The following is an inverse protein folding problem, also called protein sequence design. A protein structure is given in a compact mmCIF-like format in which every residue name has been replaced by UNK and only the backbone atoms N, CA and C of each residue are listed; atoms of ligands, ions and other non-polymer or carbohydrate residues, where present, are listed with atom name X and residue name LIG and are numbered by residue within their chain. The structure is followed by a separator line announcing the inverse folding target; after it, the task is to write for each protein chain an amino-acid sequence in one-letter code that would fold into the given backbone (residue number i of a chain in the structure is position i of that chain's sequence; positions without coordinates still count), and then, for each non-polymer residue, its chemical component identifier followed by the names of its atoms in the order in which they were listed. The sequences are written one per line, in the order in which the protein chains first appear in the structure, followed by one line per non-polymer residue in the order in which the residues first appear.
data_IF_394687516921
#
_entry.id   IF_394687516921
#
_cell.length_a   1.000
_cell.length_b   1.000
_cell.length_c   1.000
_cell.angle_alpha   90.00
_cell.angle_beta   90.00
_cell.angle_gamma   90.00
#
_symmetry.space_group_name_H-M   'P 1'
#
loop_
_entity.id
_entity.type
_entity.pdbx_description
1 polymer ?
#
# COMPACT_ATOMS: atom_id res chain seq x y z
N UNK A 1 -16.70 5.30 30.05
CA UNK A 1 -17.43 3.98 28.61
C UNK A 1 -16.14 4.35 27.51
N UNK A 2 -15.41 3.53 27.17
CA UNK A 2 -14.54 3.51 26.03
C UNK A 2 -14.72 3.12 24.61
N UNK A 3 -15.38 4.16 23.86
CA UNK A 3 -16.54 3.89 22.31
C UNK A 3 -14.69 2.97 21.56
N UNK A 4 -15.23 1.28 21.50
CA UNK A 4 -14.38 1.22 20.51
C UNK A 4 -14.80 1.50 19.59
N UNK A 5 -13.45 1.61 18.34
CA UNK A 5 -13.63 2.06 17.12
C UNK A 5 -14.73 1.66 16.49
N UNK A 6 -15.33 2.13 15.60
CA UNK A 6 -16.39 1.59 14.35
C UNK A 6 -15.35 1.57 13.45
N UNK A 7 -15.78 0.20 12.91
CA UNK A 7 -15.64 -0.32 11.64
C UNK A 7 -16.15 0.56 10.03
N UNK A 8 -15.04 1.19 9.74
CA UNK A 8 -15.72 2.20 8.56
C UNK A 8 -15.61 1.05 7.44
N UNK A 9 -16.93 0.38 6.99
CA UNK A 9 -17.06 -0.33 5.65
C UNK A 9 -16.23 0.68 4.56
N UNK A 10 -16.57 -0.23 3.78
CA UNK A 10 -15.73 0.11 2.25
C UNK A 10 -16.71 0.95 1.31
N UNK A 11 -18.24 0.30 1.90
CA UNK A 11 -19.21 1.58 1.34
C UNK A 11 -19.48 2.74 1.63
N UNK A 12 -19.09 2.61 3.23
CA UNK A 12 -19.10 4.25 3.92
C UNK A 12 -17.95 5.08 3.48
N UNK A 13 -16.67 4.62 3.33
CA UNK A 13 -15.77 5.35 2.58
C UNK A 13 -16.07 5.62 1.15
N UNK A 14 -16.68 5.23 0.30
CA UNK A 14 -17.48 5.23 -1.05
C UNK A 14 -18.50 6.36 -1.33
N UNK A 15 -19.44 6.23 0.10
CA UNK A 15 -20.48 7.18 0.23
C UNK A 15 -20.03 8.37 0.95
N UNK A 16 -18.78 8.45 1.71
CA UNK A 16 -17.94 10.08 2.14
C UNK A 16 -17.05 10.49 0.94
N UNK A 17 -16.68 9.72 0.06
CA UNK A 17 -15.43 10.39 -1.54
C UNK A 17 -16.86 10.76 -2.23
N UNK A 18 -18.13 10.40 -2.30
CA UNK A 18 -18.49 10.91 -3.18
C UNK A 18 -19.63 12.65 -3.04
N UNK A 19 -19.62 12.34 -1.22
CA UNK A 19 -20.09 13.51 -0.38
C UNK A 19 -19.26 14.86 -1.04
N UNK A 20 -17.73 14.91 -1.25
CA UNK A 20 -16.61 15.45 -1.74
C UNK A 20 -16.70 15.80 -3.04
N UNK A 21 -17.62 15.47 -3.72
CA UNK A 21 -17.62 15.72 -5.69
C UNK A 21 -17.69 17.43 -5.72
N UNK A 22 -17.62 18.25 -5.51
CA UNK A 22 -17.60 19.30 -5.41
C UNK A 22 -16.23 20.02 -5.53
N UNK A 23 -14.77 19.26 -5.11
CA UNK A 23 -13.62 19.92 -5.41
C UNK A 23 -12.68 19.03 -5.91
N UNK A 24 -12.25 18.83 -7.07
CA UNK A 24 -11.64 18.45 -7.89
C UNK A 24 -10.13 18.01 -7.38
N UNK A 25 -9.56 19.10 -7.20
CA UNK A 25 -7.85 19.18 -6.90
C UNK A 25 -7.72 19.78 -5.46
N UNK A 26 -7.32 18.43 -4.21
CA UNK A 26 -7.12 18.68 -3.12
C UNK A 26 -5.73 19.32 -3.05
N UNK A 27 -5.74 20.79 -3.40
CA UNK A 27 -4.55 21.31 -2.96
C UNK A 27 -4.79 21.97 -1.76
N UNK A 28 -3.46 22.88 -0.85
CA UNK A 28 -3.69 23.83 0.29
C UNK A 28 -4.54 24.89 -0.21
N UNK A 29 -4.34 25.33 -1.11
CA UNK A 29 -5.02 26.67 -1.22
C UNK A 29 -6.67 26.69 -1.95
N UNK A 30 -6.58 25.66 -2.23
CA UNK A 30 -8.49 25.58 -2.47
C UNK A 30 -9.11 24.51 -1.26
N UNK A 31 -8.37 24.61 -0.37
CA UNK A 31 -9.30 23.63 1.04
C UNK A 31 -9.59 25.30 1.97
N UNK A 32 -8.72 26.54 1.46
CA UNK A 32 -9.09 27.60 3.18
C UNK A 32 -8.44 27.48 4.33
N UNK A 33 -7.54 26.17 4.34
CA UNK A 33 -7.00 25.49 5.63
C UNK A 33 -5.38 25.87 4.98
N UNK A 34 -4.89 26.05 6.32
CA UNK A 34 -3.27 26.30 6.33
C UNK A 34 -2.40 24.59 6.77
N UNK A 35 -1.00 24.67 6.51
CA UNK A 35 -0.87 23.69 6.65
C UNK A 35 -0.97 23.16 8.52
N UNK A 36 -0.77 23.80 9.01
CA UNK A 36 -1.11 23.71 10.63
C UNK A 36 -2.16 22.95 10.86
N UNK A 37 -3.52 23.35 10.56
CA UNK A 37 -5.21 23.29 10.30
C UNK A 37 -4.80 21.33 9.80
N UNK A 38 -4.26 21.03 8.76
CA UNK A 38 -3.76 19.98 8.22
C UNK A 38 -3.12 18.94 9.28
N UNK A 39 -2.08 19.38 10.20
CA UNK A 39 -1.16 18.78 11.16
C UNK A 39 -2.19 18.52 12.45
N UNK A 40 -3.55 19.32 12.86
CA UNK A 40 -4.07 19.54 13.81
C UNK A 40 -5.10 18.74 13.94
N UNK A 41 -5.25 18.33 11.96
CA UNK A 41 -6.63 17.64 12.18
C UNK A 41 -6.22 15.59 11.92
N UNK A 42 -4.89 15.71 11.28
CA UNK A 42 -4.31 14.91 10.78
C UNK A 42 -3.71 13.86 12.40
N UNK A 43 -3.51 14.58 13.55
CA UNK A 43 -3.27 14.06 14.93
C UNK A 43 -4.50 13.93 16.02
N UNK A 44 -5.60 14.95 15.54
CA UNK A 44 -7.04 14.45 15.81
C UNK A 44 -7.37 13.24 15.37
N UNK A 45 -6.94 13.16 14.67
CA UNK A 45 -8.20 11.92 13.62
C UNK A 45 -7.42 10.80 13.53
N UNK A 46 -6.08 10.59 13.49
CA UNK A 46 -5.47 9.36 12.87
C UNK A 46 -5.00 9.23 14.27
N UNK A 47 -4.34 7.65 14.32
CA UNK A 47 -3.61 7.12 15.40
C UNK A 47 -1.85 7.39 14.58
N UNK A 48 -1.70 7.60 15.61
CA UNK A 48 -0.16 7.89 15.20
C UNK A 48 1.09 6.76 15.30
N UNK A 49 1.07 6.18 13.85
CA UNK A 49 1.62 4.91 14.01
C UNK A 49 2.87 5.23 13.21
N UNK A 50 3.25 7.03 12.85
CA UNK A 50 4.88 6.92 12.31
C UNK A 50 4.75 8.85 12.87
N UNK A 51 6.13 8.51 12.87
CA UNK A 51 6.73 10.06 13.24
C UNK A 51 7.12 10.66 11.90
N UNK A 52 5.90 12.03 11.64
CA UNK A 52 5.64 12.86 10.04
C UNK A 52 6.92 13.49 9.75
N UNK A 53 7.67 13.88 8.38
CA UNK A 53 8.15 15.07 8.30
C UNK A 53 7.35 15.78 8.60
N UNK A 54 8.07 17.58 8.67
CA UNK A 54 7.54 17.97 8.78
C UNK A 54 7.67 19.08 7.39
N UNK A 55 6.39 18.70 6.65
CA UNK A 55 6.71 19.33 5.32
C UNK A 55 5.06 18.68 4.67
N UNK A 56 4.20 19.06 3.79
CA UNK A 56 3.22 19.19 3.26
C UNK A 56 3.42 18.46 1.81
N UNK A 57 3.36 16.93 1.29
CA UNK A 57 3.54 16.51 0.21
C UNK A 57 2.42 16.92 -0.83
N UNK A 58 2.39 17.92 -1.53
CA UNK A 58 1.47 18.79 -2.26
C UNK A 58 1.49 18.29 -3.60
N UNK A 59 2.31 18.28 -4.51
CA UNK A 59 2.56 17.74 -5.82
C UNK A 59 3.67 16.81 -5.88
N UNK A 60 3.72 16.27 -7.11
CA UNK A 60 5.38 15.06 -7.08
C UNK A 60 5.44 15.29 -8.63
N UNK A 61 6.95 15.21 -9.09
CA UNK A 61 6.83 15.05 -10.34
C UNK A 61 8.42 14.65 -10.76
N UNK A 62 8.59 13.34 -11.71
CA UNK A 62 9.86 12.36 -11.37
C UNK A 62 10.72 12.48 -10.20
N UNK A 63 11.60 12.71 -9.74
CA UNK A 63 12.54 12.41 -8.72
C UNK A 63 11.87 13.51 -7.85
N UNK A 64 10.89 14.29 -7.25
CA UNK A 64 10.92 15.43 -6.56
C UNK A 64 9.75 15.46 -6.50
N UNK A 65 9.15 15.62 -4.96
CA UNK A 65 8.03 16.11 -4.06
C UNK A 65 7.84 17.79 -3.69
N UNK A 66 6.97 18.19 -3.70
CA UNK A 66 7.11 19.65 -3.57
C UNK A 66 5.86 19.90 -2.96
N UNK A 67 5.98 21.11 -1.97
CA UNK A 67 5.25 21.32 -0.62
C UNK A 67 3.97 22.56 -1.66
N UNK A 68 3.04 22.61 -0.79
CA UNK A 68 2.39 23.77 -1.07
C UNK A 68 3.02 25.12 -1.32
N UNK A 69 4.29 25.85 -1.18
CA UNK A 69 4.83 26.54 -1.10
C UNK A 69 6.36 26.56 -2.91
N UNK A 70 6.23 25.27 -3.21
CA UNK A 70 6.76 24.87 -4.82
C UNK A 70 8.30 24.51 -4.26
N UNK A 71 8.32 24.27 -2.99
CA UNK A 71 10.10 23.82 -2.64
C UNK A 71 10.22 22.54 -2.77
N UNK A 72 11.28 22.20 -3.75
CA UNK A 72 11.70 20.88 -4.09
C UNK A 72 12.35 19.92 -2.92
N UNK A 73 11.75 18.69 -2.77
CA UNK A 73 12.13 17.81 -2.05
C UNK A 73 12.50 16.59 -3.12
N UNK A 74 13.78 15.94 -3.13
CA UNK A 74 14.52 15.31 -3.91
C UNK A 74 14.07 14.34 -3.14
N UNK A 75 13.39 12.72 -3.60
CA UNK A 75 12.47 11.77 -3.38
C UNK A 75 13.15 10.51 -3.40
N UNK A 76 14.05 10.48 -2.45
CA UNK A 76 14.92 9.15 -2.54
C UNK A 76 14.15 8.09 -1.47
N UNK A 77 13.08 7.83 -1.49
CA UNK A 77 11.76 6.81 -0.74
C UNK A 77 11.50 6.43 -1.89
N UNK A 78 10.95 7.05 -2.92
CA UNK A 78 10.31 6.66 -4.45
C UNK A 78 8.52 5.58 -3.83
N UNK A 79 8.52 6.12 -2.44
CA UNK A 79 7.06 5.48 -1.95
C UNK A 79 7.34 4.14 -1.97
N UNK A 80 8.80 4.06 -0.64
CA UNK A 80 9.33 3.08 -0.73
C UNK A 80 9.19 2.18 -2.14
N UNK A 81 9.90 2.51 -3.36
CA UNK A 81 10.35 1.87 -3.69
C UNK A 81 9.71 1.45 -5.58
N UNK A 82 7.97 1.93 -4.97
CA UNK A 82 6.60 2.03 -5.39
C UNK A 82 7.08 2.45 -6.75
N UNK A 83 7.48 3.85 -6.58
CA UNK A 83 7.24 4.92 -7.84
C UNK A 83 8.70 5.09 -8.72
N UNK A 84 9.14 3.59 -9.05
CA UNK A 84 10.24 3.21 -9.48
C UNK A 84 10.97 3.86 -10.99
N UNK A 85 9.04 4.56 -11.65
CA UNK A 85 8.83 4.80 -12.93
C UNK A 85 9.31 6.51 -12.82
N UNK A 86 9.45 6.81 -11.36
CA UNK A 86 9.40 8.45 -11.54
C UNK A 86 7.39 8.93 -10.63
N UNK A 87 7.68 9.82 -10.06
CA UNK A 87 6.50 10.07 -9.51
C UNK A 87 5.69 10.73 -10.56
N UNK A 88 4.52 10.55 -10.57
CA UNK A 88 3.43 10.80 -11.61
C UNK A 88 3.27 10.87 -12.78
N UNK A 89 4.80 9.34 -13.19
CA UNK A 89 4.79 9.13 -14.86
C UNK A 89 3.68 9.29 -15.58
N UNK A 90 3.91 10.12 -16.59
CA UNK A 90 3.04 10.37 -17.54
C UNK A 90 1.94 9.62 -18.66
N UNK A 91 2.83 8.29 -18.45
CA UNK A 91 2.69 7.18 -19.07
C UNK A 91 1.70 6.34 -17.99
N UNK A 92 1.87 6.53 -17.10
CA UNK A 92 1.08 5.87 -15.78
C UNK A 92 0.25 6.18 -15.83
N UNK A 93 0.21 7.39 -15.37
CA UNK A 93 -1.25 8.01 -15.06
C UNK A 93 -2.10 8.39 -16.38
N UNK A 94 -1.88 8.50 -17.34
CA UNK A 94 -2.27 8.12 -18.55
C UNK A 94 -3.12 7.04 -18.61
N UNK A 95 -2.49 6.05 -18.42
CA UNK A 95 -2.96 4.12 -18.52
C UNK A 95 -3.90 4.11 -17.16
N UNK A 96 -3.59 4.73 -15.89
CA UNK A 96 -4.51 4.38 -15.22
C UNK A 96 -6.16 5.53 -15.57
N UNK A 97 -6.08 6.25 -15.76
CA UNK A 97 -6.98 7.54 -16.08
C UNK A 97 -8.01 6.58 -17.27
N UNK A 98 -7.54 6.11 -18.33
CA UNK A 98 -8.09 5.63 -19.42
C UNK A 98 -8.94 4.26 -18.81
N UNK A 99 -8.06 3.33 -17.90
CA UNK A 99 -8.83 2.23 -16.92
C UNK A 99 -9.81 2.50 -16.25
N UNK A 100 -9.62 3.67 -15.21
CA UNK A 100 -10.74 3.70 -14.67
C UNK A 100 -12.13 4.50 -15.11
N UNK A 101 -12.03 4.73 -16.64
CA UNK A 101 -13.02 5.15 -17.10
C UNK A 101 -13.73 4.02 -18.32
N UNK A 102 -13.35 2.59 -18.16
CA UNK A 102 -13.95 1.66 -18.42
C UNK A 102 -14.51 0.97 -17.48
N UNK A 103 -13.08 0.19 -16.27
CA UNK A 103 -13.77 -0.61 -15.22
C UNK A 103 -12.84 -0.12 -14.03
N UNK A 104 -12.78 0.43 -13.28
CA UNK A 104 -12.38 0.39 -11.85
C UNK A 104 -12.10 -0.25 -10.43
N UNK A 105 -13.18 -1.55 -11.13
CA UNK A 105 -13.02 -2.40 -9.92
C UNK A 105 -14.22 -3.52 -10.46
N UNK A 106 -13.26 -5.00 -10.47
CA UNK A 106 -14.61 -6.01 -9.86
C UNK A 106 -13.83 -7.04 -9.24
N UNK A 107 -14.68 -8.07 -8.95
CA UNK A 107 -14.13 -9.43 -8.27
C UNK A 107 -13.61 -9.99 -9.10
N UNK A 108 -13.06 -11.41 -8.26
CA UNK A 108 -11.97 -11.95 -8.70
C UNK A 108 -12.54 -13.13 -9.84
N UNK A 109 -14.05 -13.58 -10.21
CA UNK A 109 -14.40 -14.00 -11.00
C UNK A 109 -14.59 -13.50 -12.50
N UNK A 110 -14.39 -12.64 -12.96
CA UNK A 110 -14.75 -12.62 -14.74
C UNK A 110 -12.56 -12.05 -14.65
N UNK A 111 -12.90 -12.16 -15.57
CA UNK A 111 -11.58 -11.93 -16.33
C UNK A 111 -11.19 -10.55 -16.71
N UNK A 112 -10.29 -10.09 -16.83
CA UNK A 112 -9.95 -9.10 -17.18
C UNK A 112 -8.79 -8.74 -18.14
N UNK A 113 -8.55 -7.48 -18.82
CA UNK A 113 -7.10 -7.89 -19.66
C UNK A 113 -6.05 -7.35 -19.14
N UNK A 114 -6.29 -6.21 -18.20
CA UNK A 114 -4.86 -5.88 -17.57
C UNK A 114 -4.37 -6.75 -16.81
N UNK A 115 -5.22 -7.80 -15.87
CA UNK A 115 -4.57 -8.73 -15.13
C UNK A 115 -3.99 -10.05 -15.65
N UNK A 116 -4.76 -10.02 -17.00
CA UNK A 116 -4.06 -11.60 -17.92
C UNK A 116 -2.75 -10.73 -18.70
N UNK A 117 -2.81 -9.59 -19.05
CA UNK A 117 -1.58 -8.93 -19.87
C UNK A 117 -0.70 -8.82 -18.75
N UNK A 118 -0.61 -8.46 -17.97
CA UNK A 118 0.34 -8.19 -16.55
C UNK A 118 0.71 -9.34 -16.13
N UNK A 119 0.30 -10.26 -15.97
CA UNK A 119 0.71 -11.76 -15.26
C UNK A 119 1.53 -12.69 -16.21
N UNK A 120 0.73 -12.46 -18.11
CA UNK A 120 2.65 -12.97 -18.56
C UNK A 120 3.61 -12.05 -18.77
N UNK A 121 3.20 -10.92 -19.09
CA UNK A 121 4.42 -10.01 -18.93
C UNK A 121 5.31 -10.11 -17.40
N UNK A 122 4.77 -10.18 -16.73
CA UNK A 122 5.97 -10.47 -15.20
C UNK A 122 6.13 -11.96 -15.35
N UNK A 123 5.36 -12.78 -15.78
CA UNK A 123 6.26 -14.49 -15.43
C UNK A 123 7.38 -14.33 -16.53
N UNK A 124 6.91 -14.21 -17.72
CA UNK A 124 7.38 -14.29 -18.63
C UNK A 124 9.19 -13.46 -18.54
N UNK A 125 9.04 -11.98 -17.80
CA UNK A 125 10.21 -11.25 -17.28
C UNK A 125 11.10 -12.05 -16.17
N UNK A 126 10.61 -12.58 -15.24
CA UNK A 126 10.79 -13.39 -14.21
C UNK A 126 11.34 -14.26 -14.11
N UNK A 127 11.00 -15.31 -15.23
CA UNK A 127 11.10 -16.88 -15.18
C UNK A 127 10.20 -17.93 -14.17
N UNK A 128 9.19 -17.06 -13.81
CA UNK A 128 8.06 -17.93 -13.06
C UNK A 128 6.82 -18.27 -13.85
N UNK A 129 6.40 -19.63 -13.56
CA UNK A 129 5.22 -20.50 -14.18
C UNK A 129 3.47 -19.32 -14.09
N UNK A 130 3.29 -19.15 -12.45
CA UNK A 130 2.37 -18.14 -12.26
C UNK A 130 2.46 -17.32 -11.65
N UNK A 131 1.34 -16.48 -11.23
CA UNK A 131 1.81 -14.97 -10.10
C UNK A 131 -0.01 -15.07 -9.52
N UNK A 132 0.12 -15.07 -8.41
CA UNK A 132 -1.09 -14.65 -7.56
C UNK A 132 -1.21 -13.12 -6.92
N UNK A 133 -1.84 -12.22 -7.41
CA UNK A 133 -2.22 -11.02 -7.03
C UNK A 133 -2.94 -10.92 -5.66
N UNK A 134 -2.32 -9.63 -4.81
CA UNK A 134 -2.73 -9.23 -4.24
C UNK A 134 -2.51 -7.62 -3.53
N UNK A 135 -3.30 -6.90 -2.34
CA UNK A 135 -3.31 -5.93 -2.65
C UNK A 135 -2.21 -5.33 -1.77
N UNK A 136 -0.97 -6.21 -1.18
CA UNK A 136 -0.07 -5.11 -0.61
C UNK A 136 0.93 -6.22 -0.22
N UNK A 137 2.45 -6.05 -0.18
CA UNK A 137 3.45 -6.41 -0.04
C UNK A 137 3.35 -7.62 1.10
N UNK A 138 2.19 -7.35 2.71
CA UNK A 138 2.28 -7.81 3.81
C UNK A 138 0.88 -9.59 3.38
N UNK A 139 0.24 -8.83 2.27
CA UNK A 139 -1.04 -9.94 1.91
C UNK A 139 -0.26 -10.75 1.27
N UNK A 140 0.85 -10.66 -0.04
CA UNK A 140 1.60 -11.21 -0.76
C UNK A 140 2.55 -12.45 0.09
N UNK A 141 3.02 -11.55 1.21
CA UNK A 141 3.66 -12.34 2.54
C UNK A 141 2.88 -13.64 2.91
N UNK A 142 2.05 -13.09 3.46
CA UNK A 142 0.76 -14.07 3.79
C UNK A 142 0.82 -15.30 3.37
N UNK A 143 0.56 -14.94 1.79
CA UNK A 143 -0.39 -15.91 1.21
C UNK A 143 1.27 -17.06 0.52
N UNK A 144 2.24 -16.47 0.46
CA UNK A 144 3.54 -17.17 0.27
C UNK A 144 3.62 -18.14 1.34
N UNK A 145 3.64 -17.73 2.47
CA UNK A 145 3.72 -18.46 3.71
C UNK A 145 2.68 -19.51 3.97
N UNK A 146 1.90 -19.72 3.20
CA UNK A 146 0.75 -20.34 3.62
C UNK A 146 0.37 -21.45 2.20
N UNK A 147 1.25 -20.97 1.34
CA UNK A 147 1.51 -22.09 0.15
C UNK A 147 2.26 -22.19 0.57
N UNK A 148 3.93 -21.91 1.07
CA UNK A 148 4.93 -22.94 1.15
C UNK A 148 4.89 -23.67 2.23
N UNK A 149 3.66 -23.70 3.71
CA UNK A 149 3.25 -24.56 4.15
C UNK A 149 2.33 -25.65 3.76
N UNK A 150 1.87 -25.34 2.77
CA UNK A 150 0.58 -26.41 2.41
C UNK A 150 1.54 -27.14 1.71
N UNK A 151 2.60 -26.48 0.53
CA UNK A 151 3.18 -27.92 -0.39
C UNK A 151 4.60 -28.41 0.46
N UNK A 152 5.04 -27.56 1.28
CA UNK A 152 6.32 -28.39 2.33
C UNK A 152 5.67 -29.87 2.99
N UNK A 153 3.95 -29.51 3.91
CA UNK A 153 2.93 -30.50 4.36
C UNK A 153 2.91 -31.88 3.60
N UNK A 154 2.11 -31.24 2.05
CA UNK A 154 1.39 -32.13 1.10
C UNK A 154 2.72 -33.26 0.73
N UNK A 155 3.98 -32.56 0.47
CA UNK A 155 4.82 -33.69 -0.49
C UNK A 155 6.13 -33.66 0.11
N UNK A 156 6.30 -33.73 1.66
CA UNK A 156 7.43 -34.19 2.64
C UNK A 156 6.96 -34.29 4.06
N UNK A 157 5.27 -34.21 4.38
CA UNK A 157 4.87 -34.92 5.77
C UNK A 157 4.44 -33.82 6.55
N UNK A 158 3.87 -33.30 7.89
CA UNK A 158 3.60 -32.89 8.95
C UNK A 158 4.24 -32.10 9.18
N UNK A 159 5.57 -32.23 9.53
CA UNK A 159 6.39 -31.65 10.07
C UNK A 159 7.40 -30.36 9.44
N UNK A 160 6.52 -30.61 7.87
CA UNK A 160 7.21 -29.38 6.83
C UNK A 160 7.09 -28.09 6.82
N UNK A 161 6.75 -27.78 7.89
CA UNK A 161 5.76 -26.55 8.13
C UNK A 161 7.13 -24.93 8.27
N UNK A 162 8.05 -25.55 8.52
CA UNK A 162 8.81 -23.82 9.42
C UNK A 162 9.29 -23.43 8.37
N UNK A 163 9.31 -21.93 8.28
CA UNK A 163 9.68 -20.54 7.77
C UNK A 163 10.51 -20.33 8.03
N UNK A 164 11.98 -19.76 7.38
CA UNK A 164 13.44 -19.77 8.02
C UNK A 164 13.53 -18.36 7.30
N UNK A 165 13.54 -16.94 7.71
CA UNK A 165 13.47 -15.99 7.67
C UNK A 165 15.13 -15.14 7.71
N UNK A 166 15.28 -14.27 7.09
CA UNK A 166 16.52 -13.72 7.56
C UNK A 166 16.44 -12.72 8.54
N UNK A 167 17.44 -12.41 9.64
CA UNK A 167 17.43 -11.28 10.59
C UNK A 167 17.41 -9.76 10.08
N UNK A 168 17.01 -9.15 10.26
CA UNK A 168 16.56 -7.66 10.04
C UNK A 168 15.77 -7.53 8.90
N UNK A 169 15.08 -8.46 8.14
CA UNK A 169 14.25 -9.12 7.35
C UNK A 169 12.43 -8.05 7.72
N UNK A 170 12.18 -7.31 6.45
CA UNK A 170 10.70 -6.68 6.48
C UNK A 170 9.79 -8.03 6.03
N UNK A 171 9.03 -8.05 6.61
CA UNK A 171 7.64 -9.27 5.45
C UNK A 171 6.30 -8.67 5.63
N UNK A 172 6.16 -7.60 6.86
CA UNK A 172 4.98 -6.74 6.99
C UNK A 172 4.49 -6.73 8.62
N UNK A 173 3.39 -6.60 8.69
CA UNK A 173 2.76 -6.20 9.64
C UNK A 173 1.46 -7.04 10.17
N UNK A 174 0.90 -7.63 9.61
CA UNK A 174 -0.56 -8.74 9.64
C UNK A 174 0.44 -9.76 10.40
N UNK A 175 -0.29 -10.49 11.11
CA UNK A 175 0.01 -11.18 12.30
C UNK A 175 1.27 -12.58 11.67
N UNK A 176 1.17 -13.19 10.50
CA UNK A 176 1.93 -13.95 9.90
C UNK A 176 3.20 -13.30 9.19
N UNK A 177 2.98 -12.32 8.60
CA UNK A 177 4.05 -11.55 8.24
C UNK A 177 5.15 -10.93 9.13
N UNK A 178 4.63 -10.60 10.53
CA UNK A 178 5.50 -9.43 11.82
C UNK A 178 6.03 -10.86 12.15
N UNK A 179 5.34 -11.95 12.04
CA UNK A 179 5.89 -13.50 12.81
C UNK A 179 7.22 -13.44 12.38
N UNK A 180 7.15 -13.46 11.02
CA UNK A 180 8.74 -13.62 9.94
C UNK A 180 9.31 -12.36 9.92
N UNK A 181 9.17 -10.71 10.15
CA UNK A 181 9.87 -10.21 10.47
C UNK A 181 10.65 -9.93 11.37
N UNK A 182 12.20 -10.05 11.09
CA UNK A 182 13.10 -10.00 11.80
C UNK A 182 13.88 -8.68 12.81
N UNK A 183 13.22 -7.33 12.27
CA UNK A 183 13.83 -6.49 12.74
C UNK A 183 13.24 -6.15 14.77
N UNK A 184 14.38 -5.78 15.02
CA UNK A 184 14.06 -5.77 17.04
C UNK A 184 13.76 -4.11 16.77
N UNK A 185 12.23 -3.69 17.59
CA UNK A 185 12.25 -2.49 18.38
C UNK A 185 11.52 -1.50 18.19
N UNK A 186 10.89 -1.60 17.20
CA UNK A 186 9.90 -0.12 16.97
C UNK A 186 8.36 -1.00 16.49
N UNK A 187 7.98 -1.27 17.90
CA UNK A 187 6.38 -1.52 18.35
C UNK A 187 6.06 -2.74 17.54
N UNK A 188 6.61 -3.12 16.29
CA UNK A 188 6.19 -4.13 15.87
C UNK A 188 6.11 -5.89 16.46
N UNK A 189 6.93 -6.07 17.53
CA UNK A 189 6.81 -7.44 18.23
C UNK A 189 6.52 -7.18 19.25
N UNK A 190 5.64 -5.79 19.89
CA UNK A 190 5.85 -5.83 21.48
C UNK A 190 4.31 -6.50 21.80
N UNK A 191 3.59 -7.83 21.67
CA UNK A 191 2.73 -8.55 21.67
C UNK A 191 2.78 -9.96 21.25
N UNK A 192 3.13 -9.54 20.55
CA UNK A 192 3.32 -11.19 19.28
C UNK A 192 5.14 -11.90 19.51
N UNK A 193 5.28 -12.52 20.71
CA UNK A 193 6.03 -13.24 21.17
C UNK A 193 5.60 -14.67 20.92
#
# INVERSE_FOLDING_TARGET
QRRLPIRVSLSLLFFIILRMQEDTAMKLKDTGLTFQDIKDKVNKYMIETYERFDFLAETAEGMYIYDENKTPYLDFYAGIAVNSAGNCNPKVVAAAKDQLDDIMHTFNYPYTIPQALLAEKVCETIGMDKIFYQNSGTEANEAMIKMARKYGIEKYGPNRYHIVTAKMGFHGRTFGAMSATGQPGNGCQVGFG
#
